data_IF_692390304271
#
_entry.id   IF_692390304271
#
_cell.length_a   1.000
_cell.length_b   1.000
_cell.length_c   1.000
_cell.angle_alpha   90.00
_cell.angle_beta   90.00
_cell.angle_gamma   90.00
#
_symmetry.space_group_name_H-M   'P 1'
#
loop_
_entity.id
_entity.type
_entity.pdbx_description
1 polymer ?
#
# COMPACT_ATOMS: atom_id res chain seq x y z
N UNK A 1 33.69 9.67 25.73
CA UNK A 1 33.10 8.32 24.56
C UNK A 1 33.57 6.95 25.76
N UNK A 2 32.40 6.45 26.08
CA UNK A 2 32.66 5.37 26.65
C UNK A 2 32.94 4.53 25.82
N UNK A 3 34.39 3.33 25.83
CA UNK A 3 34.26 2.60 25.26
C UNK A 3 34.03 1.08 25.58
N UNK A 4 32.42 1.16 24.61
CA UNK A 4 31.58 -0.47 24.39
C UNK A 4 32.34 -1.47 24.07
N UNK A 5 33.13 -2.11 24.52
CA UNK A 5 33.95 -3.44 24.29
C UNK A 5 33.15 -4.23 25.04
N UNK A 6 32.34 -4.31 25.80
CA UNK A 6 31.49 -5.59 26.39
C UNK A 6 30.61 -5.77 25.41
N UNK A 7 30.14 -7.23 24.74
CA UNK A 7 29.03 -7.49 24.13
C UNK A 7 27.89 -7.49 24.90
N UNK A 8 26.91 -7.24 24.80
CA UNK A 8 25.31 -7.44 24.77
C UNK A 8 25.26 -8.57 25.55
N UNK A 9 25.07 -8.85 26.57
CA UNK A 9 24.27 -10.57 27.25
C UNK A 9 25.72 -11.15 27.01
N UNK A 10 26.82 -11.10 27.21
CA UNK A 10 28.08 -12.03 27.33
C UNK A 10 27.92 -13.56 28.42
N UNK A 11 27.01 -12.59 29.80
CA UNK A 11 26.85 -13.27 30.97
C UNK A 11 25.53 -14.52 30.53
N UNK A 12 25.11 -14.57 29.36
CA UNK A 12 24.33 -15.31 29.27
C UNK A 12 24.85 -16.48 27.56
N UNK A 13 25.27 -17.74 28.11
CA UNK A 13 26.05 -18.41 27.18
C UNK A 13 25.04 -19.08 26.21
N UNK A 14 25.66 -18.84 25.06
CA UNK A 14 25.00 -19.57 23.73
C UNK A 14 24.65 -21.04 24.00
N UNK A 15 23.44 -21.45 23.40
CA UNK A 15 22.26 -22.76 23.81
C UNK A 15 22.40 -23.05 22.47
N UNK A 16 22.34 -24.55 22.18
CA UNK A 16 22.66 -24.96 21.15
C UNK A 16 20.49 -25.16 20.42
N UNK A 17 20.65 -25.73 19.60
CA UNK A 17 19.22 -25.64 19.19
C UNK A 17 19.08 -27.26 19.82
N UNK A 18 19.42 -28.61 19.56
CA UNK A 18 19.66 -29.57 20.78
C UNK A 18 18.76 -28.99 22.40
N UNK A 19 20.08 -28.39 22.93
CA UNK A 19 19.55 -28.25 24.28
C UNK A 19 18.39 -27.08 24.31
N UNK A 20 17.71 -26.67 23.40
CA UNK A 20 16.30 -25.63 23.53
C UNK A 20 15.74 -26.82 23.37
N UNK A 21 15.60 -27.78 22.50
CA UNK A 21 14.60 -28.67 22.11
C UNK A 21 14.00 -29.99 23.32
N UNK A 22 15.60 -29.73 23.71
CA UNK A 22 15.45 -31.08 24.95
C UNK A 22 14.70 -30.34 26.08
N UNK A 23 14.77 -29.45 26.28
CA UNK A 23 14.08 -28.46 27.53
C UNK A 23 12.61 -28.61 26.84
N UNK A 24 12.58 -27.89 25.79
CA UNK A 24 11.29 -27.77 25.18
C UNK A 24 10.38 -29.33 25.22
N UNK A 25 10.77 -30.13 25.11
CA UNK A 25 10.23 -31.60 24.96
C UNK A 25 10.08 -31.81 26.31
N UNK A 26 10.60 -31.50 27.50
CA UNK A 26 10.70 -32.00 28.55
C UNK A 26 9.61 -31.22 29.37
N UNK A 27 9.17 -29.70 28.69
CA UNK A 27 8.18 -29.18 29.44
C UNK A 27 6.94 -29.22 28.92
N UNK A 28 6.99 -30.13 27.81
CA UNK A 28 5.64 -30.12 26.92
C UNK A 28 5.16 -31.63 27.53
N UNK A 29 5.92 -32.22 28.67
CA UNK A 29 5.57 -33.64 28.95
C UNK A 29 5.05 -34.69 28.63
N UNK A 30 5.54 -34.64 26.96
CA UNK A 30 5.17 -35.96 26.04
C UNK A 30 4.33 -35.31 25.08
N UNK A 31 3.92 -34.16 25.38
CA UNK A 31 2.92 -33.60 23.75
C UNK A 31 3.61 -33.71 22.52
N UNK A 32 3.33 -33.53 21.53
CA UNK A 32 3.72 -33.36 20.24
C UNK A 32 4.03 -32.24 19.84
N UNK A 33 5.52 -31.89 19.72
CA UNK A 33 6.04 -30.43 19.64
C UNK A 33 5.28 -29.80 18.52
N UNK A 34 4.94 -30.65 17.05
CA UNK A 34 4.34 -29.97 15.65
C UNK A 34 3.03 -29.67 16.13
N UNK A 35 1.92 -30.42 16.98
CA UNK A 35 0.84 -30.58 17.54
C UNK A 35 0.57 -29.39 18.47
N UNK A 36 1.73 -28.59 19.07
CA UNK A 36 1.07 -27.94 19.90
C UNK A 36 1.92 -26.58 19.78
N UNK A 37 3.10 -26.65 19.19
CA UNK A 37 3.56 -25.55 19.13
C UNK A 37 4.04 -24.43 17.40
N UNK A 38 4.13 -25.55 16.39
CA UNK A 38 4.14 -25.49 15.38
C UNK A 38 2.62 -24.25 14.85
N UNK A 39 2.21 -23.62 14.10
CA UNK A 39 1.23 -22.84 13.75
C UNK A 39 0.96 -23.51 12.37
N UNK A 40 0.02 -23.81 11.46
CA UNK A 40 -0.46 -24.32 10.43
C UNK A 40 -1.18 -22.80 9.97
N UNK A 41 -0.74 -22.31 8.93
CA UNK A 41 -1.53 -20.84 8.27
C UNK A 41 -2.65 -21.40 7.18
N UNK A 42 -3.33 -20.72 7.61
CA UNK A 42 -4.17 -20.82 6.16
C UNK A 42 -3.39 -20.63 4.71
N UNK A 43 -2.41 -20.09 4.42
CA UNK A 43 -1.80 -19.99 3.29
C UNK A 43 -1.11 -21.39 3.25
N UNK A 44 -0.81 -22.67 3.93
CA UNK A 44 -0.66 -23.78 3.29
C UNK A 44 0.65 -23.64 3.84
N UNK A 45 1.62 -23.18 4.59
CA UNK A 45 2.62 -23.64 5.05
C UNK A 45 2.99 -23.82 7.00
N UNK A 46 4.11 -23.76 7.44
CA UNK A 46 4.30 -23.98 8.86
C UNK A 46 5.02 -22.96 9.66
N UNK A 47 4.75 -22.22 10.62
CA UNK A 47 5.47 -21.12 11.49
C UNK A 47 5.59 -21.70 12.49
N UNK A 48 7.14 -21.72 13.07
CA UNK A 48 7.59 -22.60 13.93
C UNK A 48 7.65 -21.25 15.20
N UNK A 49 7.63 -21.80 16.26
CA UNK A 49 7.65 -21.24 17.32
C UNK A 49 8.44 -20.45 17.37
N UNK A 50 9.79 -20.74 17.15
CA UNK A 50 11.03 -20.02 16.91
C UNK A 50 12.29 -20.31 15.67
N UNK A 51 12.51 -19.12 15.55
CA UNK A 51 13.87 -19.06 14.28
C UNK A 51 14.63 -18.83 14.93
N UNK A 52 16.34 -19.73 14.13
CA UNK A 52 17.64 -19.37 14.59
C UNK A 52 18.41 -18.84 13.54
N UNK A 53 19.80 -18.97 13.37
CA UNK A 53 20.46 -18.38 12.57
C UNK A 53 20.57 -19.49 11.43
N UNK A 54 20.94 -20.57 11.36
CA UNK A 54 20.43 -21.58 10.94
C UNK A 54 18.84 -21.91 9.87
N UNK A 55 18.51 -21.19 10.50
CA UNK A 55 16.65 -21.18 9.34
C UNK A 55 17.26 -20.10 8.23
N UNK A 56 18.12 -18.91 8.46
CA UNK A 56 18.24 -18.44 7.47
C UNK A 56 19.07 -17.94 6.51
N UNK A 57 20.08 -19.13 7.03
CA UNK A 57 21.56 -19.43 6.36
C UNK A 57 20.97 -19.45 4.84
N UNK A 58 20.24 -20.27 4.41
CA UNK A 58 20.02 -20.87 3.06
C UNK A 58 19.01 -19.93 2.38
N UNK A 59 18.91 -18.62 2.67
CA UNK A 59 17.93 -17.20 2.23
C UNK A 59 18.54 -16.38 1.60
N UNK A 60 18.11 -16.40 0.51
CA UNK A 60 18.90 -15.47 -0.56
C UNK A 60 18.44 -13.83 -0.42
N UNK A 61 17.88 -13.60 0.24
CA UNK A 61 16.92 -12.67 0.34
C UNK A 61 17.46 -11.79 1.91
N UNK A 62 18.01 -12.31 2.58
CA UNK A 62 18.23 -11.55 3.90
C UNK A 62 19.72 -10.45 3.86
N UNK A 63 20.38 -10.53 2.81
CA UNK A 63 21.30 -9.35 2.51
C UNK A 63 20.93 -8.11 1.49
N UNK A 64 18.94 -8.46 1.10
CA UNK A 64 18.63 -7.34 0.47
C UNK A 64 19.05 -5.97 0.93
N UNK A 65 19.13 -5.00 0.36
CA UNK A 65 19.14 -3.64 1.41
C UNK A 65 17.91 -2.76 0.18
N UNK A 66 17.74 -1.88 0.89
CA UNK A 66 16.49 -1.10 0.78
C UNK A 66 16.69 0.20 -0.56
N UNK A 67 15.76 0.23 -1.41
CA UNK A 67 15.84 0.69 -2.40
C UNK A 67 16.65 -0.09 -3.77
N UNK A 68 16.94 -1.57 -3.74
CA UNK A 68 17.54 -2.18 -4.27
C UNK A 68 16.63 -3.10 -5.26
N UNK A 69 16.75 -3.24 -6.22
CA UNK A 69 15.85 -4.52 -6.57
C UNK A 69 16.51 -5.80 -6.22
N UNK A 70 15.32 -6.95 -6.47
CA UNK A 70 13.99 -6.72 -6.32
C UNK A 70 12.84 -5.91 -5.07
N UNK A 71 13.62 -5.18 -4.77
CA UNK A 71 12.91 -3.82 -3.76
C UNK A 71 12.05 -5.02 -2.14
N UNK A 72 12.56 -6.15 -2.14
CA UNK A 72 12.25 -7.05 -0.66
C UNK A 72 11.66 -5.86 0.35
N UNK A 73 13.27 -5.30 0.45
CA UNK A 73 12.89 -4.41 2.05
C UNK A 73 12.59 -2.54 2.01
N UNK A 74 12.26 -2.59 0.74
CA UNK A 74 11.57 -1.38 0.35
C UNK A 74 12.04 -0.82 -1.08
N UNK A 75 11.10 0.24 -1.22
CA UNK A 75 11.20 0.63 -2.91
C UNK A 75 12.60 2.24 -2.74
N UNK A 76 12.33 2.46 -1.42
CA UNK A 76 13.73 3.62 -1.13
C UNK A 76 14.50 3.40 -0.33
N UNK A 77 15.41 4.41 -0.30
CA UNK A 77 16.69 4.38 0.84
C UNK A 77 16.47 4.76 1.97
N UNK A 78 15.61 5.25 2.27
CA UNK A 78 15.48 6.07 3.30
C UNK A 78 14.29 5.89 3.84
N UNK A 79 13.49 6.41 4.90
CA UNK A 79 12.43 5.62 5.99
C UNK A 79 11.34 7.04 5.65
N UNK A 80 11.27 8.01 4.70
CA UNK A 80 10.11 9.09 4.61
C UNK A 80 8.80 8.25 4.02
N UNK A 81 7.78 7.87 4.91
CA UNK A 81 6.48 7.42 4.44
C UNK A 81 5.89 8.60 4.75
N UNK A 82 4.40 8.28 3.78
CA UNK A 82 3.22 9.20 4.09
C UNK A 82 1.91 8.62 5.24
N UNK A 83 1.65 9.60 5.87
CA UNK A 83 0.94 9.38 6.89
C UNK A 83 -0.83 10.11 6.16
N UNK A 84 -1.80 9.22 5.56
CA UNK A 84 -2.36 9.25 4.97
C UNK A 84 -3.87 9.43 6.15
N UNK A 85 -4.57 10.30 5.60
CA UNK A 85 -5.72 10.47 6.42
C UNK A 85 -6.79 10.60 5.11
N UNK A 86 -8.07 9.77 5.09
CA UNK A 86 -9.22 9.72 4.27
C UNK A 86 -10.34 10.84 5.03
N UNK A 87 -10.86 11.28 4.02
CA UNK A 87 -11.90 13.08 4.40
C UNK A 87 -12.98 12.47 3.49
N UNK A 88 -14.37 12.06 3.71
CA UNK A 88 -15.76 12.37 2.87
C UNK A 88 -16.14 13.57 2.84
N UNK A 89 -16.25 13.60 1.77
CA UNK A 89 -16.49 15.54 1.54
C UNK A 89 -18.06 15.48 1.41
N UNK A 90 -18.80 15.71 2.58
CA UNK A 90 -19.92 15.96 2.14
C UNK A 90 -20.40 17.53 2.63
N UNK A 91 -19.79 17.99 2.89
CA UNK A 91 -19.71 19.91 3.43
C UNK A 91 -17.78 19.78 2.60
N UNK A 92 -18.01 20.62 1.79
CA UNK A 92 -16.26 21.04 0.81
C UNK A 92 -15.70 21.92 2.73
N UNK A 93 -16.37 22.74 2.99
CA UNK A 93 -15.68 23.49 4.04
C UNK A 93 -15.32 23.27 5.45
N UNK A 94 -16.50 22.48 5.57
CA UNK A 94 -15.94 21.26 6.65
C UNK A 94 -15.02 20.49 5.97
N UNK A 95 -14.51 19.85 5.45
CA UNK A 95 -13.75 18.76 4.95
C UNK A 95 -12.71 19.77 4.80
N UNK A 96 -12.38 21.13 4.65
CA UNK A 96 -10.89 21.65 4.30
C UNK A 96 -10.63 22.00 5.57
N UNK A 97 -12.06 22.35 6.38
CA UNK A 97 -11.07 22.70 7.72
C UNK A 97 -10.54 22.02 8.39
N UNK A 98 -11.26 20.20 8.41
CA UNK A 98 -10.47 19.35 9.25
C UNK A 98 -9.46 18.63 8.14
N UNK A 99 -8.91 18.31 7.15
CA UNK A 99 -8.01 18.54 6.36
C UNK A 99 -6.91 19.67 6.68
N UNK A 100 -6.72 21.02 6.93
CA UNK A 100 -6.50 21.65 7.75
C UNK A 100 -5.67 21.29 9.14
N UNK A 101 -6.47 20.75 9.84
CA UNK A 101 -6.52 20.83 11.04
C UNK A 101 -5.52 19.29 11.42
N UNK A 102 -5.67 17.96 10.33
CA UNK A 102 -5.13 17.28 10.53
C UNK A 102 -3.74 17.36 10.08
N UNK A 103 -3.35 17.87 9.19
CA UNK A 103 -1.92 18.37 8.80
C UNK A 103 -1.40 19.14 9.43
N UNK A 104 -1.75 19.79 10.86
CA UNK A 104 -1.29 20.48 11.83
C UNK A 104 -0.51 19.49 12.92
N UNK A 105 -1.30 18.07 12.53
CA UNK A 105 -1.23 16.99 13.60
C UNK A 105 -0.37 15.20 12.95
N UNK A 106 0.59 16.15 11.97
CA UNK A 106 1.59 15.22 11.18
C UNK A 106 1.20 14.80 10.09
N UNK A 107 0.05 14.52 9.64
CA UNK A 107 -0.77 14.39 8.34
C UNK A 107 0.05 14.92 7.08
N UNK A 108 0.37 14.11 6.47
CA UNK A 108 1.01 14.53 4.92
C UNK A 108 0.70 14.06 3.61
N UNK A 109 -0.77 13.14 3.63
CA UNK A 109 -1.48 13.06 2.78
C UNK A 109 -2.52 12.88 3.08
N UNK A 110 -3.50 13.77 2.15
CA UNK A 110 -4.73 13.77 1.94
C UNK A 110 -6.12 12.85 0.83
N UNK A 111 -6.59 12.42 1.74
CA UNK A 111 -7.55 11.37 0.49
C UNK A 111 -9.19 12.27 1.01
N UNK A 112 -9.78 12.71 -0.74
CA UNK A 112 -10.69 12.92 -0.48
C UNK A 112 -11.51 11.98 -1.20
N UNK A 113 -13.00 12.01 -0.42
CA UNK A 113 -14.13 10.94 -1.14
C UNK A 113 -14.70 12.00 -1.67
N UNK A 114 -15.13 12.16 -3.05
CA UNK A 114 -15.65 13.54 -3.75
C UNK A 114 -17.01 13.21 -4.47
N UNK A 115 -18.35 12.98 -4.25
CA UNK A 115 -19.06 13.25 -5.04
C UNK A 115 -19.54 13.99 -6.25
N UNK A 116 -20.11 13.72 -7.05
CA UNK A 116 -19.98 14.32 -8.62
C UNK A 116 -20.33 15.89 -8.17
N UNK A 117 -21.12 16.21 -7.41
CA UNK A 117 -22.00 17.45 -6.97
C UNK A 117 -20.64 18.34 -6.32
N UNK A 118 -19.81 18.12 -6.07
CA UNK A 118 -18.60 18.62 -5.66
C UNK A 118 -17.44 18.99 -6.37
N UNK A 119 -17.77 17.92 -7.84
CA UNK A 119 -17.03 18.39 -8.40
C UNK A 119 -17.16 19.86 -9.45
N UNK A 120 -16.52 21.11 -9.03
CA UNK A 120 -16.63 21.89 -9.94
C UNK A 120 -15.83 23.39 -8.90
N UNK A 121 -15.11 23.97 -9.97
CA UNK A 121 -14.28 24.89 -9.75
C UNK A 121 -14.03 26.00 -8.40
N UNK A 122 -14.56 26.23 -8.05
CA UNK A 122 -15.37 26.82 -6.78
C UNK A 122 -15.26 26.27 -5.57
N UNK A 123 -16.03 24.32 -6.23
CA UNK A 123 -15.98 23.44 -4.39
C UNK A 123 -14.26 23.39 -4.29
N UNK A 124 -13.52 22.56 -5.84
CA UNK A 124 -11.76 22.39 -5.70
C UNK A 124 -11.16 24.02 -5.22
N UNK A 125 -11.56 25.06 -5.24
CA UNK A 125 -11.01 25.98 -4.81
C UNK A 125 -10.80 26.14 -3.20
N UNK A 126 -12.40 25.76 -2.79
CA UNK A 126 -12.75 25.84 -1.46
C UNK A 126 -12.16 24.30 -0.76
N UNK A 127 -12.13 23.46 -1.26
CA UNK A 127 -11.75 22.26 -0.60
C UNK A 127 -10.31 22.05 -0.48
N UNK A 128 -9.48 22.63 -1.38
CA UNK A 128 -8.11 22.58 -1.35
C UNK A 128 -7.63 23.85 -0.68
N UNK A 129 -8.46 25.02 -0.16
CA UNK A 129 -8.14 26.27 0.21
C UNK A 129 -6.74 25.88 1.64
N UNK A 130 -6.02 27.29 1.45
CA UNK A 130 -4.76 26.81 2.85
C UNK A 130 -3.95 25.12 2.46
N UNK A 131 -4.07 24.46 1.45
CA UNK A 131 -3.35 23.28 1.56
C UNK A 131 -2.25 23.69 0.41
N UNK A 132 -1.05 23.65 1.01
CA UNK A 132 0.63 22.94 0.20
C UNK A 132 0.16 21.73 -0.96
N UNK A 133 -0.36 21.97 -1.87
CA UNK A 133 -0.36 21.01 -3.01
C UNK A 133 0.54 20.79 -3.38
N UNK A 134 1.69 21.77 -3.59
CA UNK A 134 3.12 20.92 -3.92
C UNK A 134 3.90 20.05 -2.85
N UNK A 135 3.90 20.07 -1.95
CA UNK A 135 4.77 19.14 -0.64
C UNK A 135 3.46 17.82 0.20
N UNK A 136 2.24 18.39 0.06
CA UNK A 136 0.93 17.49 0.15
C UNK A 136 0.41 16.93 -0.45
N UNK A 137 0.75 14.90 -0.26
CA UNK A 137 -0.12 14.62 -1.35
C UNK A 137 -1.59 14.60 -1.41
N UNK A 138 -1.84 14.88 -2.80
CA UNK A 138 -3.54 14.91 -2.47
C UNK A 138 -4.26 13.71 -3.98
N UNK A 139 -4.96 12.57 -2.68
CA UNK A 139 -5.52 12.04 -3.37
C UNK A 139 -7.18 11.44 -3.33
N UNK A 140 -7.78 11.49 -4.29
CA UNK A 140 -8.90 11.12 -4.70
C UNK A 140 -9.66 9.85 -4.75
N UNK A 141 -10.81 9.85 -4.53
CA UNK A 141 -11.87 8.91 -5.09
C UNK A 141 -13.17 9.37 -5.40
N UNK A 142 -13.68 9.02 -6.39
CA UNK A 142 -15.09 9.47 -7.08
C UNK A 142 -15.47 8.41 -7.92
N UNK A 143 -16.72 8.54 -8.04
CA UNK A 143 -17.40 7.43 -9.01
C UNK A 143 -16.60 7.88 -10.59
N UNK A 144 -16.16 6.36 -11.18
CA UNK A 144 -15.53 6.34 -12.55
C UNK A 144 -15.83 7.45 -13.38
N UNK A 145 -17.23 7.44 -13.21
CA UNK A 145 -17.72 8.02 -14.58
C UNK A 145 -17.61 9.92 -14.53
N UNK A 146 -17.13 10.18 -13.24
CA UNK A 146 -16.61 11.29 -12.95
C UNK A 146 -15.45 11.57 -12.75
N UNK A 147 -14.10 10.43 -13.35
CA UNK A 147 -12.89 11.08 -13.26
C UNK A 147 -11.56 11.93 -14.36
N UNK A 148 -13.08 11.90 -15.61
CA UNK A 148 -12.46 13.08 -16.38
C UNK A 148 -12.75 14.44 -16.07
N UNK A 149 -13.96 14.47 -15.23
CA UNK A 149 -14.28 15.90 -15.02
C UNK A 149 -13.69 16.55 -14.15
N UNK A 150 -12.93 15.30 -12.83
CA UNK A 150 -12.25 15.59 -11.90
C UNK A 150 -10.80 15.63 -11.82
N UNK A 151 -9.96 15.45 -13.04
CA UNK A 151 -9.17 15.72 -13.38
C UNK A 151 -8.98 16.94 -14.12
N UNK A 152 -9.44 17.40 -14.74
CA UNK A 152 -9.88 18.44 -15.53
C UNK A 152 -9.97 19.69 -14.68
N UNK A 153 -10.74 19.66 -13.59
CA UNK A 153 -11.35 20.33 -12.69
C UNK A 153 -10.22 20.68 -11.98
N UNK A 154 -9.45 19.60 -10.78
CA UNK A 154 -7.99 19.50 -10.49
C UNK A 154 -6.92 20.33 -11.17
N UNK A 155 -6.67 20.09 -12.29
CA UNK A 155 -5.31 20.49 -13.10
C UNK A 155 -5.91 21.96 -13.65
N UNK A 156 -6.94 22.50 -14.11
CA UNK A 156 -7.42 23.70 -14.43
C UNK A 156 -7.61 24.57 -12.63
N UNK A 157 -7.94 24.32 -11.69
CA UNK A 157 -7.35 25.15 -10.13
C UNK A 157 -5.80 24.64 -10.19
N UNK A 158 -5.40 23.84 -9.94
CA UNK A 158 -3.94 24.07 -10.09
C UNK A 158 -3.01 24.93 -10.58
N UNK A 159 -3.40 25.30 -12.36
CA UNK A 159 -2.60 26.31 -12.98
C UNK A 159 -3.30 27.47 -12.61
N UNK A 160 -4.44 27.57 -11.97
CA UNK A 160 -5.30 29.09 -11.79
C UNK A 160 -4.72 29.98 -10.57
N UNK A 161 -3.68 28.54 -9.90
CA UNK A 161 -2.87 29.59 -8.37
C UNK A 161 -1.96 29.26 -8.70
N UNK A 162 -0.91 28.61 -9.81
CA UNK A 162 0.38 28.96 -10.33
C UNK A 162 1.47 27.57 -9.94
N UNK A 163 0.81 26.64 -8.97
CA UNK A 163 1.18 25.47 -8.63
C UNK A 163 2.17 24.89 -9.78
N UNK A 164 3.47 24.65 -9.40
CA UNK A 164 4.58 23.44 -10.05
C UNK A 164 3.70 22.15 -10.12
N UNK A 165 3.14 21.70 -11.25
CA UNK A 165 2.57 20.40 -11.30
C UNK A 165 3.27 19.52 -11.31
N UNK A 166 4.80 19.75 -12.13
CA UNK A 166 6.16 19.00 -11.69
C UNK A 166 6.64 18.28 -9.95
N UNK A 167 5.92 18.98 -9.34
CA UNK A 167 6.27 18.53 -7.65
C UNK A 167 4.46 18.08 -6.92
N UNK A 168 3.48 18.68 -7.14
CA UNK A 168 2.53 18.15 -7.13
C UNK A 168 2.38 16.75 -7.17
N UNK A 169 2.06 15.70 -6.46
CA UNK A 169 1.84 13.98 -6.05
C UNK A 169 0.17 14.00 -5.62
N UNK A 170 0.07 13.15 -6.15
CA UNK A 170 -1.72 12.89 -6.07
C UNK A 170 -1.97 10.60 -6.76
N UNK A 171 -3.44 10.96 -6.45
CA UNK A 171 -3.92 10.01 -7.45
C UNK A 171 -5.55 10.05 -7.86
N UNK A 172 -6.17 9.67 -8.51
CA UNK A 172 -7.52 9.67 -8.89
C UNK A 172 -8.24 8.69 -8.67
N UNK A 173 -7.31 7.24 -8.38
CA UNK A 173 -7.73 6.05 -8.08
C UNK A 173 -8.84 5.68 -9.06
N UNK A 174 -8.94 5.79 -10.19
CA UNK A 174 -9.98 5.19 -10.98
C UNK A 174 -9.61 3.47 -11.02
N UNK A 175 -10.76 2.75 -10.56
CA UNK A 175 -10.60 1.66 -10.60
C UNK A 175 -12.19 0.87 -11.54
N UNK A 176 -12.37 0.78 -12.56
CA UNK A 176 -13.68 -0.32 -12.78
C UNK A 176 -13.92 -1.47 -12.30
N UNK A 177 -12.65 -1.80 -12.21
CA UNK A 177 -12.57 -3.92 -11.74
C UNK A 177 -13.21 -3.75 -10.47
N UNK A 178 -12.93 -2.85 -9.45
CA UNK A 178 -13.85 -2.58 -8.38
C UNK A 178 -15.40 -3.05 -8.39
N UNK A 179 -15.74 -2.19 -9.44
CA UNK A 179 -17.27 -2.20 -9.69
C UNK A 179 -18.02 -3.38 -10.50
N UNK A 180 -16.69 -3.43 -11.37
CA UNK A 180 -17.24 -5.33 -12.09
C UNK A 180 -17.55 -5.99 -10.77
N UNK A 181 -16.16 -6.30 -10.19
CA UNK A 181 -16.86 -7.68 -8.97
C UNK A 181 -17.67 -7.51 -7.80
N UNK A 182 -18.21 -5.80 -7.95
CA UNK A 182 -18.86 -5.83 -6.94
C UNK A 182 -20.47 -6.03 -7.21
N UNK A 183 -20.52 -5.53 -8.87
CA UNK A 183 -21.84 -5.47 -9.49
C UNK A 183 -21.90 -6.38 -10.52
N UNK A 184 -21.32 -7.30 -10.32
CA UNK A 184 -21.06 -8.20 -11.81
C UNK A 184 -21.40 -7.63 -13.30
N UNK A 185 -21.28 -6.07 -12.98
CA UNK A 185 -21.15 -5.99 -14.71
C UNK A 185 -19.79 -6.11 -15.28
N UNK A 186 -19.87 -5.75 -16.63
CA UNK A 186 -18.79 -5.88 -17.52
C UNK A 186 -18.33 -4.26 -17.81
N UNK A 187 -17.27 -3.93 -17.76
CA UNK A 187 -16.89 -2.31 -18.31
C UNK A 187 -15.88 -2.73 -20.04
N UNK A 188 -16.91 -2.75 -21.00
CA UNK A 188 -16.61 -2.55 -22.47
C UNK A 188 -15.24 -1.39 -22.07
N UNK A 189 -14.57 -1.13 -22.74
CA UNK A 189 -13.54 -0.16 -23.20
C UNK A 189 -12.44 0.40 -21.92
N UNK A 190 -12.96 -0.11 -20.77
CA UNK A 190 -12.08 0.30 -19.64
C UNK A 190 -10.77 0.69 -19.97
N UNK A 191 -10.39 -0.02 -20.68
CA UNK A 191 -8.35 0.07 -21.07
C UNK A 191 -8.53 1.32 -22.13
N UNK A 192 -9.29 1.39 -22.60
CA UNK A 192 -9.15 3.05 -23.80
C UNK A 192 -9.51 4.03 -23.06
N UNK A 193 -10.15 3.93 -21.70
CA UNK A 193 -10.90 5.27 -20.91
C UNK A 193 -9.84 5.80 -20.15
N UNK A 194 -9.01 4.46 -19.42
CA UNK A 194 -8.12 4.82 -18.33
C UNK A 194 -6.61 5.24 -19.27
N UNK A 195 -6.69 4.82 -20.50
CA UNK A 195 -5.88 5.46 -21.47
C UNK A 195 -5.32 7.14 -21.77
N UNK A 196 -6.83 7.22 -22.16
CA UNK A 196 -7.26 8.34 -21.92
C UNK A 196 -6.82 9.70 -21.26
N UNK A 197 -7.59 9.00 -19.95
CA UNK A 197 -7.85 9.52 -18.84
C UNK A 197 -5.97 9.74 -17.87
N UNK A 198 -5.29 8.70 -18.52
CA UNK A 198 -3.50 9.31 -17.86
C UNK A 198 -3.04 9.69 -18.99
N UNK A 199 -3.62 10.30 -20.17
CA UNK A 199 -2.87 11.36 -21.14
C UNK A 199 -3.02 12.35 -20.70
N UNK A 200 -4.11 12.51 -20.30
CA UNK A 200 -5.06 14.07 -19.83
C UNK A 200 -4.28 13.87 -18.50
N UNK A 201 -4.39 13.53 -18.13
CA UNK A 201 -3.63 13.63 -15.89
C UNK A 201 -2.05 13.61 -16.47
N UNK A 202 -1.32 13.25 -17.41
CA UNK A 202 -0.19 13.69 -17.66
C UNK A 202 -0.16 14.45 -18.09
N UNK A 203 -0.25 15.35 -18.97
CA UNK A 203 -0.29 16.83 -19.27
C UNK A 203 -0.90 17.32 -18.12
N UNK A 204 -1.55 17.79 -17.62
CA UNK A 204 -2.20 18.59 -16.75
C UNK A 204 -1.42 18.46 -15.38
N UNK A 205 -1.05 17.21 -14.72
CA UNK A 205 -0.74 16.42 -12.90
C UNK A 205 0.19 16.09 -13.40
N UNK A 206 1.69 16.11 -13.82
CA UNK A 206 2.33 14.62 -13.97
C UNK A 206 3.14 13.65 -13.33
N UNK A 207 2.53 13.78 -12.23
CA UNK A 207 3.09 12.93 -11.03
C UNK A 207 1.56 12.43 -10.14
N UNK A 208 0.62 12.51 -10.78
CA UNK A 208 -0.24 11.77 -10.07
C UNK A 208 -0.72 10.66 -11.20
N UNK A 209 -1.11 9.49 -10.21
CA UNK A 209 -1.40 8.36 -10.79
C UNK A 209 -2.99 8.09 -11.12
N UNK A 210 -3.00 7.13 -12.30
CA UNK A 210 -4.95 7.46 -12.48
C UNK A 210 -5.60 6.15 -11.93
N UNK A 211 -4.90 5.19 -12.08
CA UNK A 211 -5.13 3.93 -12.15
C UNK A 211 -5.35 3.00 -10.43
N UNK A 212 -5.90 2.50 -10.27
CA UNK A 212 -5.61 2.15 -8.95
C UNK A 212 -6.33 0.35 -9.08
N UNK A 213 -5.11 -0.64 -7.98
CA UNK A 213 -5.80 -1.71 -7.13
C UNK A 213 -5.99 -1.52 -6.14
N UNK A 214 -7.48 -1.87 -6.17
CA UNK A 214 -7.60 -1.49 -4.48
C UNK A 214 -8.06 -3.22 -3.68
N UNK A 215 -6.83 -3.34 -3.58
CA UNK A 215 -7.41 -5.15 -3.05
C UNK A 215 -7.18 -5.12 -1.56
N UNK A 216 -7.89 -3.64 -1.06
CA UNK A 216 -8.66 -3.79 0.30
C UNK A 216 -9.82 -4.03 0.38
N UNK A 217 -10.34 -4.81 -0.68
CA UNK A 217 -11.95 -4.95 -0.60
C UNK A 217 -12.18 -6.73 -0.20
N UNK A 218 -10.81 -7.33 -0.61
CA UNK A 218 -10.46 -8.60 -0.55
C UNK A 218 -10.15 -8.67 0.75
N UNK A 219 -8.74 -7.83 1.28
CA UNK A 219 -8.58 -7.80 3.07
C UNK A 219 -10.29 -7.63 3.81
N UNK A 220 -10.74 -6.61 3.35
CA UNK A 220 -11.77 -6.78 4.46
C UNK A 220 -13.13 -7.65 4.11
N UNK A 221 -12.99 -8.52 2.99
CA UNK A 221 -13.97 -9.92 2.76
C UNK A 221 -13.53 -10.91 3.44
N UNK A 222 -12.59 -10.92 4.44
CA UNK A 222 -12.04 -12.10 4.82
C UNK A 222 -10.76 -12.97 4.12
N UNK A 223 -10.45 -12.62 3.17
CA UNK A 223 -9.24 -13.20 2.35
C UNK A 223 -8.20 -13.19 3.25
N UNK A 224 -7.87 -14.46 2.95
CA UNK A 224 -5.83 -14.91 2.81
C UNK A 224 -5.33 -14.34 2.46
N UNK A 225 -4.01 -13.44 3.53
CA UNK A 225 -2.62 -12.49 3.10
C UNK A 225 -2.57 -13.30 1.63
N UNK A 226 -2.33 -14.68 1.30
CA UNK A 226 -1.71 -15.21 0.05
C UNK A 226 -3.02 -14.66 -1.33
N UNK A 227 -4.25 -15.00 -0.65
CA UNK A 227 -5.28 -14.54 -1.30
C UNK A 227 -5.33 -13.29 -1.54
N UNK A 228 -4.88 -12.17 -0.82
CA UNK A 228 -5.64 -10.63 -1.14
C UNK A 228 -4.08 -10.43 -2.22
N UNK A 229 -2.96 -10.81 -1.74
CA UNK A 229 -1.71 -10.55 -2.99
C UNK A 229 -1.96 -11.04 -3.83
N UNK A 230 -2.38 -12.32 -4.25
CA UNK A 230 -1.95 -13.09 -6.09
C UNK A 230 -3.04 -12.22 -6.43
N UNK A 231 -4.85 -11.85 -6.04
CA UNK A 231 -5.90 -11.23 -6.67
C UNK A 231 -5.54 -9.63 -6.96
N UNK A 232 -4.16 -9.04 -5.87
CA UNK A 232 -3.74 -8.06 -6.39
C UNK A 232 -2.65 -8.05 -7.43
N UNK A 233 -2.29 -8.76 -7.30
CA UNK A 233 -0.80 -8.82 -8.49
C UNK A 233 -1.68 -9.32 -9.69
N UNK A 234 -2.70 -10.26 -10.23
CA UNK A 234 -3.39 -10.38 -11.11
C UNK A 234 -4.09 -9.61 -11.57
N UNK A 235 -5.07 -8.37 -10.72
CA UNK A 235 -5.54 -7.19 -11.22
C UNK A 235 -4.61 -5.79 -11.83
N UNK A 236 -2.82 -5.66 -10.90
CA UNK A 236 -2.12 -5.21 -11.30
C UNK A 236 -1.66 -5.43 -13.05
N UNK A 237 -1.41 -7.23 -13.11
CA UNK A 237 -0.57 -7.51 -14.21
C UNK A 237 -1.97 -7.01 -15.44
N UNK A 238 -3.62 -7.40 -15.08
CA UNK A 238 -4.39 -7.37 -16.31
C UNK A 238 -4.52 -6.01 -16.76
N UNK A 239 -4.11 -4.51 -15.79
CA UNK A 239 -3.64 -3.41 -15.79
C UNK A 239 -2.51 -3.13 -16.64
N UNK A 240 -1.79 -3.42 -16.31
CA UNK A 240 -0.11 -3.24 -16.89
C UNK A 240 -0.65 -4.05 -18.51
N UNK A 241 -1.11 -5.08 -18.89
CA UNK A 241 -1.24 -5.63 -20.42
C UNK A 241 -2.32 -5.00 -21.04
N UNK A 242 -3.53 -4.81 -20.49
CA UNK A 242 -4.59 -3.64 -20.95
C UNK A 242 -4.39 -1.93 -21.56
N UNK A 243 -3.48 -1.59 -20.50
CA UNK A 243 -2.58 -0.30 -20.77
C UNK A 243 -1.62 -0.32 -22.24
N UNK A 244 -0.63 -1.40 -22.19
CA UNK A 244 -0.04 -1.47 -23.40
C UNK A 244 -0.69 -2.00 -24.08
N UNK A 245 -1.58 -2.66 -24.17
CA UNK A 245 -2.37 -2.92 -25.71
C UNK A 245 -3.32 -1.50 -26.06
N UNK A 246 -3.50 -0.72 -25.24
CA UNK A 246 -4.35 0.26 -25.35
C UNK A 246 -3.20 1.21 -25.98
N UNK A 247 -1.71 1.23 -26.17
CA UNK A 247 -0.69 1.84 -26.79
C UNK A 247 -0.18 2.51 -25.76
N UNK A 248 -0.22 2.72 -24.16
CA UNK A 248 1.22 2.95 -23.57
C UNK A 248 2.41 2.22 -23.79
N UNK A 249 3.23 2.68 -23.27
CA UNK A 249 4.58 2.24 -23.04
C UNK A 249 4.49 1.62 -21.36
N UNK A 250 5.05 0.15 -21.46
CA UNK A 250 5.41 -0.33 -20.06
C UNK A 250 5.68 0.68 -19.10
N UNK A 251 6.71 1.78 -19.32
CA UNK A 251 6.85 2.52 -18.29
C UNK A 251 6.26 3.28 -18.04
N UNK A 252 5.00 3.92 -19.13
CA UNK A 252 4.08 5.07 -18.71
C UNK A 252 3.07 4.04 -17.52
N UNK A 253 2.20 2.87 -18.76
CA UNK A 253 1.55 1.77 -17.41
C UNK A 253 1.70 1.60 -16.34
N UNK A 254 2.88 1.52 -16.16
CA UNK A 254 3.69 0.49 -14.63
C UNK A 254 3.32 1.64 -14.06
N UNK A 255 3.85 3.14 -14.21
CA UNK A 255 4.16 4.84 -13.54
C UNK A 255 2.49 4.73 -12.71
N UNK A 256 1.70 4.53 -13.44
CA UNK A 256 0.00 4.89 -13.45
C UNK A 256 -0.28 4.21 -12.43
N UNK A 257 -0.33 2.46 -12.46
CA UNK A 257 -0.77 1.52 -11.48
C UNK A 257 -0.17 1.67 -9.89
N UNK A 258 -1.75 2.24 -8.98
CA UNK A 258 -1.06 1.96 -7.23
C UNK A 258 -1.82 1.34 -6.69
N UNK A 259 -1.23 0.09 -5.80
CA UNK A 259 -2.05 -0.62 -5.20
C UNK A 259 -2.58 -0.10 -3.75
N UNK A 260 -3.41 -0.38 -3.54
CA UNK A 260 -4.37 -0.15 -1.86
C UNK A 260 -3.89 -1.96 -1.37
N UNK A 261 -3.39 -2.24 -0.13
CA UNK A 261 -3.43 -3.10 0.06
C UNK A 261 -4.30 -3.00 1.79
N UNK A 262 -5.00 -3.53 2.55
CA UNK A 262 -5.40 -3.86 3.65
C UNK A 262 -4.36 -3.94 4.16
N UNK A 263 -4.37 -4.17 5.89
CA UNK A 263 -3.85 -4.56 6.89
C UNK A 263 -4.42 -4.90 7.96
N UNK A 264 -4.41 -6.60 8.02
CA UNK A 264 -4.92 -7.47 8.87
C UNK A 264 -3.94 -7.35 10.34
N UNK A 265 -4.88 -8.53 10.94
CA UNK A 265 -4.17 -8.56 12.61
C UNK A 265 -2.87 -9.20 12.85
N UNK A 266 -2.45 -9.60 11.85
CA UNK A 266 -1.41 -11.03 11.58
C UNK A 266 -0.22 -9.89 11.15
N UNK A 267 0.24 -9.68 12.31
CA UNK A 267 1.68 -8.68 12.22
C UNK A 267 3.06 -8.59 11.16
N UNK A 268 3.65 -10.33 11.30
CA UNK A 268 4.63 -10.64 10.98
C UNK A 268 4.12 -11.11 9.30
N UNK A 269 2.96 -11.78 9.20
CA UNK A 269 2.53 -12.14 7.85
C UNK A 269 2.54 -11.19 7.13
N UNK A 270 1.52 -9.84 7.31
CA UNK A 270 1.48 -8.62 6.81
C UNK A 270 2.63 -8.20 6.41
N UNK A 271 4.11 -8.02 7.26
CA UNK A 271 5.45 -7.70 7.23
C UNK A 271 5.68 -8.17 5.66
N UNK A 272 5.53 -9.73 5.41
CA UNK A 272 5.95 -10.44 5.18
C UNK A 272 5.29 -10.61 3.12
N UNK A 273 4.52 -10.15 3.53
CA UNK A 273 3.39 -9.65 2.46
C UNK A 273 3.88 -8.70 1.55
N UNK A 274 3.86 -7.33 2.03
CA UNK A 274 4.15 -6.14 1.05
C UNK A 274 5.77 -6.49 0.97
N UNK A 275 7.04 -7.12 1.77
CA UNK A 275 7.86 -7.99 1.06
C UNK A 275 7.89 -8.50 -0.21
N UNK A 276 7.29 -9.45 -0.42
CA UNK A 276 6.41 -10.45 -1.26
C UNK A 276 5.92 -9.79 -2.59
N UNK A 277 4.57 -8.66 -2.13
CA UNK A 277 4.32 -7.97 -3.33
C UNK A 277 5.64 -7.36 -3.93
N UNK A 278 6.07 -6.40 -3.68
CA UNK A 278 7.51 -5.61 -4.08
C UNK A 278 7.88 -6.18 -4.88
N UNK A 279 8.61 -7.92 -4.54
CA UNK A 279 9.87 -8.35 -4.95
C UNK A 279 8.47 -8.83 -6.61
N UNK A 280 7.39 -9.72 -6.11
CA UNK A 280 6.75 -10.28 -7.19
C UNK A 280 6.26 -9.27 -7.92
N UNK A 281 6.13 -7.84 -8.08
CA UNK A 281 5.65 -6.68 -8.73
C UNK A 281 6.66 -6.22 -9.78
N UNK A 282 7.86 -6.28 -9.18
CA UNK A 282 8.74 -6.10 -10.14
C UNK A 282 9.39 -7.17 -10.88
N UNK A 283 9.39 -8.41 -10.84
CA UNK A 283 9.60 -9.49 -11.72
C UNK A 283 8.50 -9.50 -12.47
N UNK A 284 7.18 -9.28 -12.62
CA UNK A 284 6.23 -9.17 -13.28
C UNK A 284 6.71 -7.73 -14.35
N UNK A 285 6.58 -6.73 -14.07
CA UNK A 285 6.77 -5.59 -14.61
C UNK A 285 8.34 -5.62 -15.71
N UNK A 286 9.18 -6.57 -14.89
CA UNK A 286 10.43 -7.04 -15.82
C UNK A 286 10.15 -7.80 -16.76
N UNK A 287 9.51 -8.72 -16.72
CA UNK A 287 9.07 -9.86 -17.58
C UNK A 287 8.43 -8.85 -19.20
N UNK A 288 7.57 -7.59 -19.15
CA UNK A 288 7.56 -6.71 -19.93
C UNK A 288 8.43 -6.07 -20.38
N UNK A 289 9.89 -6.02 -20.02
CA UNK A 289 10.83 -5.51 -20.75
C UNK A 289 10.93 -4.11 -20.43
N UNK A 290 10.92 -3.28 -19.03
CA UNK A 290 10.71 -1.94 -19.34
C UNK A 290 12.06 -1.15 -19.79
N UNK A 291 12.03 0.16 -20.06
CA UNK A 291 13.39 0.71 -20.24
C UNK A 291 14.10 1.50 -19.07
N UNK A 292 13.01 1.44 -18.22
CA UNK A 292 13.81 2.10 -16.79
C UNK A 292 12.81 0.95 -15.61
N UNK A 293 14.46 0.58 -15.06
CA UNK A 293 14.48 0.03 -13.82
C UNK A 293 13.36 0.55 -12.59
N UNK A 294 13.33 2.27 -13.05
CA UNK A 294 12.52 2.77 -11.59
C UNK A 294 11.24 1.92 -12.05
N UNK A 295 10.78 2.04 -13.23
CA UNK A 295 9.04 1.28 -13.54
C UNK A 295 8.64 -0.03 -12.70
N UNK A 296 9.63 -0.76 -11.96
CA UNK A 296 9.43 -1.92 -11.68
C UNK A 296 9.51 -1.36 -10.04
N UNK A 297 9.05 -0.72 -9.41
CA UNK A 297 8.99 0.11 -8.68
C UNK A 297 7.29 0.01 -7.97
N UNK A 298 7.02 -0.76 -7.53
CA UNK A 298 5.44 -0.83 -6.55
C UNK A 298 5.57 0.28 -5.86
N UNK A 299 4.15 0.92 -6.34
CA UNK A 299 3.35 1.94 -5.23
C UNK A 299 2.45 1.73 -4.33
N UNK A 300 2.74 1.23 -3.49
CA UNK A 300 1.64 0.71 -2.34
C UNK A 300 0.71 2.26 -1.22
N UNK A 301 -0.61 1.71 -1.50
CA UNK A 301 -1.19 2.59 -0.26
C UNK A 301 -1.16 1.52 0.78
N UNK A 302 -1.18 1.48 2.24
CA UNK A 302 -1.88 0.71 2.59
C UNK A 302 -2.93 0.78 3.80
N UNK A 303 -3.86 0.25 3.81
CA UNK A 303 -4.99 1.06 5.10
C UNK A 303 -5.19 -0.51 5.99
N UNK A 304 -5.41 -0.21 7.29
CA UNK A 304 -5.71 -0.65 8.52
C UNK A 304 -7.26 -1.45 7.73
N UNK A 305 -7.17 -2.81 8.36
CA UNK A 305 -8.55 -3.65 8.11
C UNK A 305 -10.28 -3.45 8.58
N UNK A 306 -10.79 -3.70 7.99
CA UNK A 306 -12.29 -3.29 8.71
C UNK A 306 -12.95 -4.61 9.13
N UNK A 307 -11.68 -6.06 8.71
CA UNK A 307 -12.64 -6.99 8.74
C UNK A 307 -12.34 -7.62 10.32
N UNK A 308 -11.63 -7.28 11.05
CA UNK A 308 -11.16 -7.51 12.32
C UNK A 308 -11.96 -5.94 13.43
N UNK A 309 -12.15 -5.09 13.12
CA UNK A 309 -12.65 -4.01 13.70
C UNK A 309 -14.30 -4.40 14.80
N UNK A 310 -14.54 -3.93 15.67
CA UNK A 310 -15.76 -4.11 16.33
C UNK A 310 -16.78 -3.36 16.55
N UNK A 311 -17.65 -2.93 16.71
CA UNK A 311 -18.84 -1.92 17.16
C UNK A 311 -18.98 -2.33 18.52
N UNK A 312 -18.84 -3.18 19.41
CA UNK A 312 -19.32 -3.13 20.48
C UNK A 312 -18.45 -2.63 21.75
N UNK A 313 -17.32 -2.22 21.21
CA UNK A 313 -16.32 -1.35 21.82
C UNK A 313 -15.38 -1.36 21.14
N UNK A 314 -15.70 0.27 20.28
CA UNK A 314 -14.63 0.65 19.05
C UNK A 314 -13.50 1.31 19.76
N UNK A 315 -13.26 2.09 21.31
CA UNK A 315 -11.64 2.16 21.92
C UNK A 315 -10.65 0.73 21.50
N UNK A 316 -11.68 -0.49 21.83
CA UNK A 316 -10.50 -1.10 21.36
C UNK A 316 -10.16 -1.55 20.27
N UNK A 317 -10.62 -1.18 19.46
CA UNK A 317 -10.25 -0.73 18.33
C UNK A 317 -8.64 0.51 17.44
N UNK A 318 -8.53 0.96 18.65
CA UNK A 318 -7.01 1.67 18.50
C UNK A 318 -6.03 1.02 18.94
N UNK A 319 -6.05 -0.18 19.50
CA UNK A 319 -5.14 -0.95 19.97
C UNK A 319 -4.71 -2.32 18.74
N UNK A 320 -5.93 -2.18 18.32
CA UNK A 320 -5.71 -2.89 16.47
C UNK A 320 -5.26 -2.19 15.65
N UNK A 321 -5.93 -0.99 15.87
CA UNK A 321 -5.19 -0.03 14.66
C UNK A 321 -3.74 0.36 14.68
N UNK A 322 -3.14 0.37 15.78
CA UNK A 322 -1.77 0.97 16.43
C UNK A 322 -0.93 -0.31 15.76
N UNK A 323 -1.11 -1.75 15.98
CA UNK A 323 -0.13 -2.41 15.66
C UNK A 323 -0.27 -3.13 14.44
N UNK A 324 -0.95 -2.95 13.66
CA UNK A 324 -1.81 -2.99 11.94
C UNK A 324 -0.67 -1.66 11.57
N UNK A 325 -0.97 -0.65 11.95
CA UNK A 325 -0.03 0.59 11.81
C UNK A 325 1.25 0.44 11.64
N UNK A 326 1.95 -0.27 12.79
CA UNK A 326 3.47 -0.54 12.65
C UNK A 326 3.48 -1.73 11.98
N UNK A 327 3.13 -2.95 11.56
CA UNK A 327 3.46 -4.05 10.84
C UNK A 327 3.79 -3.03 9.50
N UNK A 328 3.16 -2.21 8.84
CA UNK A 328 3.48 -1.31 8.06
C UNK A 328 4.34 -0.11 7.78
N UNK A 329 4.72 0.25 9.00
CA UNK A 329 5.94 1.31 9.20
C UNK A 329 7.39 0.57 9.22
N UNK A 330 7.29 -0.46 9.46
CA UNK A 330 8.87 -1.77 9.62
C UNK A 330 8.90 -1.82 8.04
N UNK A 331 8.43 -1.32 7.33
CA UNK A 331 8.61 -2.26 6.04
C UNK A 331 8.91 -1.31 5.29
N UNK A 332 9.74 0.26 5.84
CA UNK A 332 10.39 1.65 5.31
C UNK A 332 9.75 1.86 3.43
N UNK A 333 8.40 1.95 3.56
CA UNK A 333 7.79 1.70 2.07
C UNK A 333 6.60 2.93 2.20
N UNK A 334 7.21 3.36 1.14
CA UNK A 334 5.98 4.91 0.69
C UNK A 334 5.13 4.58 -0.38
#
# INVERSE_FOLDING_TARGET
>A
MADCKEKLFNQFPPVSTEEWMEKVTADLKGADFNKKLVWRTNEGFNVKPMYRAEDTENLKTTDSRPGEYPYIRGTKSDNNWLIRQEIIVDDVTVANKKANDILTKGVNSLGFHVEETHITPENMAALLKDIDVENIEINFHTCIKNAAKLIETTGAYYKSIHVDTTKAKGSFNYDPFKRMLKRGRDFANYATQAASLIKSASELLPKFRVVSVDAVMFNNAGSYISQELGYALAWGNEWLSALTEAGLSVDEAAKQIKFNFGISSNYFMEIAKFRAARMLWAQIVTAYKPECNCSTKMKTHAQTSEFNMTVYDAHVNLLRSQTETMSRSEEHTS
#
